data_IF_362510609933
#
_entry.id   IF_362510609933
#
_cell.length_a   1.000
_cell.length_b   1.000
_cell.length_c   1.000
_cell.angle_alpha   90.00
_cell.angle_beta   90.00
_cell.angle_gamma   90.00
#
_symmetry.space_group_name_H-M   'P 1'
#
loop_
_entity.id
_entity.type
_entity.pdbx_description
1 polymer ?
#
# COMPACT_ATOMS: atom_id res chain seq x y z
N UNK A 1 12.75 -4.71 20.38
CA UNK A 1 11.78 -5.85 19.58
C UNK A 1 11.26 -5.87 18.25
N UNK A 2 11.55 -6.95 17.72
CA UNK A 2 11.38 -7.56 16.24
C UNK A 2 10.23 -7.19 15.66
N UNK A 3 9.86 -6.95 14.04
CA UNK A 3 8.44 -6.29 13.90
C UNK A 3 8.48 -8.17 13.63
N UNK A 4 9.34 -8.97 13.05
CA UNK A 4 8.27 -10.40 12.99
C UNK A 4 8.05 -10.89 13.98
N UNK A 5 8.34 -10.61 15.31
CA UNK A 5 7.73 -11.28 16.74
C UNK A 5 6.51 -10.94 16.65
N UNK A 6 5.93 -9.64 15.91
CA UNK A 6 5.04 -8.79 16.55
C UNK A 6 3.43 -9.69 16.27
N UNK A 7 3.55 -10.11 14.99
CA UNK A 7 2.40 -11.19 15.04
C UNK A 7 2.58 -12.45 13.81
N UNK A 8 1.48 -13.21 13.45
CA UNK A 8 1.83 -14.06 12.43
C UNK A 8 1.76 -13.24 10.94
N UNK A 9 2.65 -13.03 10.43
CA UNK A 9 2.87 -12.39 8.99
C UNK A 9 2.59 -13.61 8.15
N UNK A 10 1.95 -13.08 6.88
CA UNK A 10 2.11 -13.69 5.53
C UNK A 10 3.19 -14.11 5.08
N UNK A 11 3.27 -14.55 3.57
CA UNK A 11 4.79 -14.35 2.72
C UNK A 11 4.58 -12.99 2.14
N UNK A 12 5.44 -12.69 1.74
CA UNK A 12 5.66 -11.26 0.61
C UNK A 12 5.01 -11.53 -1.00
N UNK A 13 4.29 -11.00 -1.47
CA UNK A 13 3.86 -11.10 -2.54
C UNK A 13 3.43 -9.90 -3.37
N UNK A 14 3.44 -10.02 -4.97
CA UNK A 14 3.38 -8.37 -5.48
C UNK A 14 1.91 -8.01 -5.24
N UNK A 15 1.78 -6.58 -5.52
CA UNK A 15 0.56 -5.92 -5.25
C UNK A 15 -0.49 -6.25 -5.95
N UNK A 16 -0.83 -6.88 -7.26
CA UNK A 16 -1.63 -7.50 -7.82
C UNK A 16 -1.96 -8.70 -7.10
N UNK A 17 -0.99 -9.50 -6.87
CA UNK A 17 -1.18 -10.69 -6.34
C UNK A 17 -1.64 -10.70 -4.68
N UNK A 18 -1.37 -9.73 -4.22
CA UNK A 18 -2.05 -9.43 -3.03
C UNK A 18 -3.55 -8.76 -2.67
N UNK A 19 -4.05 -8.65 -3.67
CA UNK A 19 -5.39 -8.21 -4.10
C UNK A 19 -6.51 -9.55 -4.09
N UNK A 20 -5.77 -9.97 -4.72
CA UNK A 20 -6.53 -11.89 -4.72
C UNK A 20 -6.33 -12.71 -3.58
N UNK A 21 -5.43 -12.36 -3.03
CA UNK A 21 -4.94 -13.62 -1.82
C UNK A 21 -5.63 -12.55 -0.45
N UNK A 22 -5.55 -11.94 -0.44
CA UNK A 22 -5.48 -11.23 1.13
C UNK A 22 -7.01 -11.00 1.40
N UNK A 23 -7.42 -11.38 3.04
CA UNK A 23 -8.38 -11.84 3.61
C UNK A 23 -8.81 -10.56 3.74
N UNK A 24 -10.52 -10.96 3.61
CA UNK A 24 -11.29 -9.89 3.74
C UNK A 24 -11.48 -9.54 5.30
N UNK A 25 -10.43 -9.49 6.11
CA UNK A 25 -10.31 -9.78 7.35
C UNK A 25 -10.10 -8.36 8.08
N UNK A 26 -9.71 -7.64 9.16
CA UNK A 26 -9.18 -7.00 9.60
C UNK A 26 -7.89 -7.07 9.95
N UNK A 27 -6.66 -6.60 9.61
CA UNK A 27 -5.42 -6.50 9.82
C UNK A 27 -4.17 -5.17 9.40
N UNK A 28 -3.13 -5.41 9.60
CA UNK A 28 -1.87 -4.44 9.37
C UNK A 28 -1.37 -5.35 8.18
N UNK A 29 -0.71 -4.55 7.54
CA UNK A 29 -0.25 -4.75 6.04
C UNK A 29 1.24 -3.80 5.68
N UNK A 30 2.34 -4.82 5.40
CA UNK A 30 3.30 -3.88 5.46
C UNK A 30 3.83 -3.59 3.94
N UNK A 31 4.30 -2.64 3.35
CA UNK A 31 4.94 -2.34 1.94
C UNK A 31 6.02 -2.23 1.82
N UNK A 32 6.82 -3.42 1.44
CA UNK A 32 8.62 -3.06 0.68
C UNK A 32 8.57 -3.24 -0.67
N UNK A 33 10.04 -2.29 -0.80
CA UNK A 33 10.12 -2.21 -1.96
C UNK A 33 10.96 -3.33 -2.32
N UNK A 34 10.62 -3.72 -3.62
CA UNK A 34 11.25 -4.87 -4.41
C UNK A 34 12.70 -4.55 -4.67
N UNK A 35 12.81 -3.02 -5.00
CA UNK A 35 14.27 -2.80 -5.17
C UNK A 35 15.28 -2.55 -4.42
N UNK A 36 14.89 -2.48 -2.84
CA UNK A 36 15.29 -2.19 -2.01
C UNK A 36 15.34 -3.04 -0.99
N UNK A 37 14.35 -4.15 -0.64
CA UNK A 37 13.94 -5.03 0.27
C UNK A 37 13.43 -4.81 1.21
N UNK A 38 13.76 -3.10 1.65
CA UNK A 38 13.04 -2.28 3.31
C UNK A 38 11.65 -1.74 3.24
N UNK A 39 11.39 -2.40 4.33
CA UNK A 39 9.65 -1.90 4.61
C UNK A 39 9.67 -0.65 4.35
N UNK A 40 8.81 -0.23 3.43
CA UNK A 40 8.46 1.29 3.22
C UNK A 40 7.20 1.80 3.83
N UNK A 41 5.90 1.11 4.12
CA UNK A 41 4.95 1.91 4.09
C UNK A 41 3.86 0.63 4.99
N UNK A 42 3.51 1.06 5.93
CA UNK A 42 2.69 0.37 7.30
C UNK A 42 1.30 0.87 7.01
N UNK A 43 0.49 -0.02 6.93
CA UNK A 43 -1.15 0.22 6.88
C UNK A 43 -2.00 -0.46 7.44
N UNK A 44 -3.33 -0.14 8.30
CA UNK A 44 -4.22 -0.73 8.89
C UNK A 44 -5.69 -0.61 7.63
N UNK A 45 -6.34 -2.02 7.82
CA UNK A 45 -7.48 -1.68 7.71
C UNK A 45 -8.51 -2.30 8.83
N UNK A 46 -9.57 -2.01 9.08
CA UNK A 46 -10.77 -2.26 10.17
C UNK A 46 -11.70 -3.09 9.27
N UNK A 47 -12.51 -3.65 10.23
CA UNK A 47 -13.74 -4.11 9.77
C UNK A 47 -14.61 -3.13 9.26
N UNK A 48 -14.46 -3.03 7.55
CA UNK A 48 -15.30 -2.22 6.93
C UNK A 48 -16.71 -2.66 6.87
N UNK A 49 -17.43 -2.41 7.59
CA UNK A 49 -18.79 -3.08 7.65
C UNK A 49 -19.20 -3.20 6.14
N UNK A 50 -19.55 -3.82 6.06
CA UNK A 50 -20.83 -4.34 4.71
C UNK A 50 -22.18 -3.91 4.95
N UNK A 51 -22.62 -3.19 3.94
CA UNK A 51 -23.78 -2.52 4.07
C UNK A 51 -25.16 -3.37 3.57
N UNK A 52 -25.51 -4.61 4.36
CA UNK A 52 -26.02 -5.55 4.15
C UNK A 52 -25.85 -6.29 2.98
N UNK A 53 -25.30 -5.54 1.54
CA UNK A 53 -25.68 -6.14 0.33
C UNK A 53 -24.40 -6.04 0.02
N UNK A 54 -23.54 -6.15 0.31
CA UNK A 54 -21.92 -5.98 0.51
C UNK A 54 -21.22 -6.88 1.66
N UNK A 55 -19.97 -7.82 1.35
CA UNK A 55 -19.70 -8.30 2.81
C UNK A 55 -18.72 -7.14 2.66
N UNK A 56 -18.09 -7.32 4.10
CA UNK A 56 -17.30 -6.05 4.94
C UNK A 56 -15.90 -6.67 4.27
N UNK A 57 -15.12 -5.69 3.65
CA UNK A 57 -13.99 -6.04 2.81
C UNK A 57 -12.69 -5.67 3.67
N UNK A 58 -12.49 -5.62 4.38
CA UNK A 58 -11.28 -5.50 5.24
C UNK A 58 -10.29 -5.10 4.79
N UNK A 59 -9.04 -5.53 4.57
CA UNK A 59 -7.78 -5.44 3.96
C UNK A 59 -7.97 -5.26 2.66
N UNK A 60 -8.59 -6.51 1.94
CA UNK A 60 -9.23 -6.78 0.49
C UNK A 60 -9.64 -5.26 0.21
N UNK A 61 -10.43 -4.40 0.39
CA UNK A 61 -10.88 -3.38 -0.09
C UNK A 61 -10.03 -2.07 0.56
N UNK A 62 -9.08 -2.34 1.26
CA UNK A 62 -7.99 -1.22 1.32
C UNK A 62 -7.09 -1.41 -0.01
N UNK A 63 -6.48 -2.63 0.23
CA UNK A 63 -5.39 -2.94 -1.11
C UNK A 63 -5.76 -3.11 -2.65
N UNK A 64 -7.25 -2.95 -2.89
CA UNK A 64 -7.86 -3.00 -4.05
C UNK A 64 -8.65 -1.59 -4.39
N UNK A 65 -7.75 -0.46 -3.52
CA UNK A 65 -7.98 0.83 -3.75
C UNK A 65 -6.65 1.20 -4.61
N UNK A 66 -5.35 0.71 -4.32
CA UNK A 66 -4.25 0.88 -4.99
C UNK A 66 -4.44 0.12 -5.56
N UNK A 67 -4.74 -0.84 -6.36
CA UNK A 67 -4.81 -0.98 -7.81
C UNK A 67 -5.84 -0.66 -8.93
N UNK A 68 -7.03 0.49 -8.34
CA UNK A 68 -7.39 0.96 -9.00
C UNK A 68 -7.58 2.41 -9.11
N UNK A 69 -6.49 3.21 -8.78
CA UNK A 69 -5.84 4.38 -8.90
C UNK A 69 -5.20 5.17 -8.21
N UNK A 70 -5.87 6.43 -8.05
CA UNK A 70 -5.60 7.39 -6.92
C UNK A 70 -5.92 7.58 -5.66
N UNK A 71 -5.33 6.69 -4.35
CA UNK A 71 -5.50 6.46 -3.23
C UNK A 71 -4.71 6.81 -2.10
N UNK A 72 -5.41 7.42 -0.90
CA UNK A 72 -4.84 8.08 0.01
C UNK A 72 -3.86 6.79 0.97
N UNK A 73 -2.79 7.58 1.44
CA UNK A 73 -1.85 6.63 2.49
C UNK A 73 -0.63 6.14 1.34
N UNK A 74 -0.48 5.04 1.25
CA UNK A 74 0.70 4.15 0.21
C UNK A 74 0.67 4.47 -1.06
N UNK A 75 -1.18 4.51 -1.72
CA UNK A 75 -0.65 5.26 -3.34
C UNK A 75 -0.39 7.30 -3.42
N UNK A 76 -0.18 7.88 -2.56
CA UNK A 76 -0.39 9.10 -2.26
C UNK A 76 1.23 9.15 -2.50
N UNK A 77 1.66 8.48 -1.02
CA UNK A 77 3.53 8.55 -1.04
C UNK A 77 3.74 7.45 -1.86
N UNK A 78 3.66 6.82 -2.78
CA UNK A 78 4.20 6.27 -4.09
C UNK A 78 4.10 7.39 -4.96
N UNK A 79 2.96 8.67 -5.34
CA UNK A 79 3.11 9.34 -6.42
C UNK A 79 3.90 10.41 -5.69
N UNK A 80 4.12 11.06 -5.00
CA UNK A 80 5.31 11.80 -4.53
C UNK A 80 6.29 11.52 -4.47
N UNK A 81 6.75 10.44 -4.12
CA UNK A 81 8.43 9.79 -4.86
C UNK A 81 8.20 9.52 -5.93
N UNK A 82 7.20 9.25 -7.20
CA UNK A 82 7.44 9.68 -8.34
C UNK A 82 7.90 10.89 -8.90
N UNK A 83 7.03 11.83 -8.28
CA UNK A 83 6.85 13.55 -8.23
C UNK A 83 8.01 14.00 -8.28
N UNK A 84 8.98 13.47 -6.94
CA UNK A 84 10.48 13.91 -7.02
C UNK A 84 11.10 13.22 -7.32
N UNK A 85 11.05 12.31 -8.74
CA UNK A 85 12.08 12.06 -8.86
C UNK A 85 11.79 12.68 -10.65
N UNK A 86 13.14 13.25 -11.20
CA UNK A 86 13.31 14.27 -12.37
C UNK A 86 13.28 13.74 -13.55
N UNK A 87 14.08 12.27 -13.41
CA UNK A 87 13.94 11.45 -14.69
C UNK A 87 12.69 11.07 -14.79
N UNK A 88 11.72 10.57 -14.03
CA UNK A 88 10.11 10.08 -13.58
C UNK A 88 9.24 11.08 -14.66
N UNK A 89 9.67 11.97 -14.43
CA UNK A 89 8.94 13.23 -14.48
C UNK A 89 9.43 13.88 -16.12
N UNK A 90 10.24 13.56 -16.18
CA UNK A 90 10.52 14.01 -17.88
C UNK A 90 9.73 13.09 -18.85
N UNK A 91 10.18 11.69 -18.31
CA UNK A 91 9.28 10.49 -18.91
C UNK A 91 7.81 11.28 -19.52
N UNK A 92 7.21 11.67 -18.46
CA UNK A 92 6.11 11.84 -18.09
C UNK A 92 5.46 12.95 -19.10
N UNK A 93 6.32 13.86 -19.04
CA UNK A 93 6.25 15.09 -19.93
C UNK A 93 6.60 14.84 -20.91
N UNK A 94 7.62 14.34 -21.37
CA UNK A 94 7.34 13.87 -23.13
C UNK A 94 6.45 13.28 -23.85
N UNK A 95 5.35 12.09 -23.16
CA UNK A 95 4.12 11.46 -23.59
C UNK A 95 3.33 12.51 -23.28
N UNK A 96 3.27 13.51 -22.51
CA UNK A 96 2.07 14.72 -22.59
C UNK A 96 2.72 15.55 -23.60
N UNK A 97 4.12 16.13 -24.30
CA UNK A 97 4.15 16.94 -25.19
C UNK A 97 4.06 15.83 -26.61
N UNK A 98 3.81 15.07 -26.79
CA UNK A 98 3.71 13.78 -27.61
C UNK A 98 2.09 13.62 -27.64
N UNK A 99 1.49 14.77 -26.84
CA UNK A 99 -0.13 14.28 -27.64
C UNK A 99 -0.49 13.46 -26.33
N UNK A 100 -0.19 12.80 -25.65
CA UNK A 100 -0.45 11.39 -24.89
C UNK A 100 -1.00 12.03 -23.57
N UNK A 101 -1.35 12.62 -23.09
CA UNK A 101 -1.50 12.59 -21.93
C UNK A 101 -2.97 12.09 -21.34
N UNK A 102 -2.82 11.12 -19.99
CA UNK A 102 -3.06 10.41 -19.46
C UNK A 102 -3.52 10.91 -17.96
N UNK A 103 -4.38 10.17 -17.46
CA UNK A 103 -5.30 11.22 -16.39
C UNK A 103 -4.83 11.02 -14.71
N UNK A 104 -5.30 11.31 -13.49
CA UNK A 104 -4.33 11.69 -12.49
C UNK A 104 -4.34 10.20 -11.97
N UNK A 105 -5.67 9.09 -12.13
CA UNK A 105 -5.43 7.81 -12.00
C UNK A 105 -4.32 6.83 -12.73
N UNK A 106 -4.24 7.04 -13.72
CA UNK A 106 -2.95 6.81 -14.35
C UNK A 106 -1.52 7.26 -13.62
N UNK A 107 -1.21 8.00 -13.46
CA UNK A 107 -0.23 8.57 -12.93
C UNK A 107 0.10 7.82 -11.35
N UNK A 108 -0.81 7.66 -10.78
CA UNK A 108 -0.88 6.97 -9.25
C UNK A 108 -0.54 5.78 -9.50
N UNK A 109 -1.26 4.90 -10.69
CA UNK A 109 -1.06 3.74 -10.90
C UNK A 109 0.53 3.41 -11.53
N UNK A 110 1.16 4.35 -12.40
CA UNK A 110 2.13 4.30 -13.06
C UNK A 110 3.39 4.64 -11.41
N UNK A 111 3.06 5.44 -10.62
CA UNK A 111 4.19 5.35 -9.56
C UNK A 111 4.02 4.11 -8.83
N UNK A 112 3.19 3.37 -8.61
CA UNK A 112 3.00 2.21 -8.14
C UNK A 112 3.73 1.37 -8.10
N UNK A 113 3.53 1.19 -9.58
CA UNK A 113 4.36 0.49 -10.88
C UNK A 113 5.66 0.63 -10.67
N UNK A 114 6.15 2.06 -10.51
CA UNK A 114 7.26 1.94 -10.25
C UNK A 114 8.23 1.69 -9.06
N UNK A 115 7.32 1.83 -8.08
CA UNK A 115 8.06 1.31 -6.78
C UNK A 115 8.51 -0.10 -6.64
N UNK A 116 7.54 -0.63 -7.23
CA UNK A 116 7.57 -2.30 -7.52
C UNK A 116 7.46 -3.31 -6.15
N UNK A 117 6.37 -2.35 -5.35
CA UNK A 117 6.05 -3.19 -4.32
C UNK A 117 5.10 -4.36 -4.30
N UNK A 118 6.06 -5.07 -2.92
CA UNK A 118 5.47 -6.42 -2.48
C UNK A 118 4.89 -5.51 -0.74
N UNK A 119 3.78 -7.08 -1.04
CA UNK A 119 2.73 -6.88 0.40
C UNK A 119 3.17 -8.04 1.04
N UNK A 120 2.84 -7.69 2.59
CA UNK A 120 3.00 -8.98 3.25
C UNK A 120 1.64 -8.32 4.40
N UNK A 121 1.00 -9.56 5.20
CA UNK A 121 -0.13 -8.73 6.24
C UNK A 121 -0.04 -9.97 7.41
N UNK A 122 -0.50 -9.52 8.29
CA UNK A 122 -0.83 -9.76 9.54
C UNK A 122 -2.59 -10.04 9.87
N UNK A 123 -3.38 -10.75 9.78
CA UNK A 123 -5.04 -10.95 10.52
C UNK A 123 -4.82 -10.59 11.81
N UNK A 124 -5.55 -9.08 12.47
CA UNK A 124 -6.14 -9.53 13.76
C UNK A 124 -7.20 -9.94 13.95
N UNK A 125 -7.99 -10.06 15.45
CA UNK A 125 -9.28 -10.30 15.66
C UNK A 125 -9.83 -9.14 15.33
N UNK A 126 -9.97 -7.76 15.63
CA UNK A 126 -10.05 -6.42 15.22
C UNK A 126 -9.96 -5.67 14.63
N UNK A 127 -10.42 -4.20 14.30
CA UNK A 127 -9.69 -3.37 13.90
C UNK A 127 -9.21 -2.43 15.12
N UNK A 128 -9.17 -1.94 16.07
CA UNK A 128 -8.61 -1.82 17.17
C UNK A 128 -7.12 -2.44 16.82
N UNK A 129 -7.41 -3.67 17.31
CA UNK A 129 -6.01 -4.83 17.31
C UNK A 129 -5.23 -4.19 16.37
N UNK A 130 -5.91 -4.52 14.96
CA UNK A 130 -5.14 -3.66 14.10
C UNK A 130 -4.76 -2.62 13.88
N UNK A 131 -5.00 -1.41 14.43
CA UNK A 131 -4.48 -0.17 14.50
C UNK A 131 -3.39 -0.17 15.81
N UNK A 132 -3.42 -0.88 16.75
CA UNK A 132 -2.67 -1.40 17.92
C UNK A 132 -0.96 -1.30 17.48
N UNK A 133 -1.38 -2.58 16.58
CA UNK A 133 0.06 -3.41 16.08
C UNK A 133 0.28 -2.02 14.69
N UNK A 134 -0.12 -1.71 13.91
CA UNK A 134 0.33 -0.60 12.94
C UNK A 134 1.28 0.26 13.89
N UNK A 135 0.54 0.65 14.96
CA UNK A 135 1.62 2.04 16.09
C UNK A 135 2.40 1.14 16.63
N UNK A 136 2.49 -0.06 16.93
CA UNK A 136 4.30 -0.58 17.35
C UNK A 136 4.49 -0.95 16.38
N UNK A 137 4.28 -1.52 15.13
CA UNK A 137 4.99 -1.52 13.90
C UNK A 137 5.76 -0.59 13.08
N UNK A 138 4.93 0.79 13.15
CA UNK A 138 5.31 2.19 12.71
C UNK A 138 6.77 2.50 13.39
N UNK A 139 6.58 2.26 14.94
CA UNK A 139 7.29 3.05 15.97
C UNK A 139 9.17 1.87 15.85
N UNK A 140 8.63 0.95 15.65
CA UNK A 140 10.06 0.36 15.23
C UNK A 140 10.71 0.58 14.05
N UNK A 141 9.61 0.86 13.09
CA UNK A 141 10.26 0.87 11.42
C UNK A 141 10.67 2.36 11.10
N UNK A 142 9.92 3.38 12.04
CA UNK A 142 10.03 4.92 11.37
C UNK A 142 10.94 5.90 11.01
N UNK A 143 12.03 5.67 10.64
CA UNK A 143 13.53 6.47 9.81
C UNK A 143 12.77 6.16 8.56
N UNK A 144 12.48 4.65 7.82
CA UNK A 144 12.19 4.19 6.64
C UNK A 144 11.19 4.12 6.05
N UNK A 145 10.07 4.27 6.88
CA UNK A 145 8.50 4.60 6.03
C UNK A 145 8.07 5.54 5.43
N UNK A 146 7.31 5.59 4.44
CA UNK A 146 6.91 6.71 3.42
C UNK A 146 5.33 7.33 4.31
N UNK A 147 5.35 6.17 5.72
CA UNK A 147 3.81 7.24 5.72
C UNK A 147 4.67 8.51 6.46
N UNK A 148 3.44 9.50 6.56
CA UNK A 148 3.02 10.79 7.03
C UNK A 148 2.50 11.08 8.75
#
# INVERSE_FOLDING_TARGET
MDVWEMAQWSAWVGLEEARSVVPRLPGVYMARSGLEGCVVYVGCAKERAGNGSRPANGMRGRIAKYTSGLASGLGEAALDRALADPQWLRERLAEVEAGQPVRAAQWAKAALARAELELCWAVTATGDGAKALEDRVIAVLRPTLWNR
#
